data_IF_535163015002
#
_entry.id   IF_535163015002
#
_cell.length_a   1.000
_cell.length_b   1.000
_cell.length_c   1.000
_cell.angle_alpha   90.00
_cell.angle_beta   90.00
_cell.angle_gamma   90.00
#
_symmetry.space_group_name_H-M   'P 1'
#
loop_
_entity.id
_entity.type
_entity.pdbx_description
1 polymer ?
#
# COMPACT_ATOMS: atom_id res chain seq x y z
N UNK A 1 15.96 5.67 -14.52
CA UNK A 1 14.50 5.92 -15.56
C UNK A 1 14.00 7.57 -15.69
N UNK A 2 14.50 8.45 -14.66
CA UNK A 2 13.85 9.79 -15.08
C UNK A 2 13.91 10.52 -15.74
N UNK A 3 16.15 10.23 -16.54
CA UNK A 3 16.55 10.62 -17.86
C UNK A 3 15.66 9.95 -18.90
N UNK A 4 15.25 8.70 -18.85
CA UNK A 4 14.18 8.63 -19.80
C UNK A 4 12.88 9.08 -19.93
N UNK A 5 12.30 9.14 -18.96
CA UNK A 5 10.91 9.36 -18.79
C UNK A 5 11.25 10.31 -17.97
N UNK A 6 10.36 12.09 -18.12
CA UNK A 6 10.41 12.70 -17.21
C UNK A 6 9.11 12.95 -16.12
N UNK A 7 8.36 11.92 -16.15
CA UNK A 7 7.11 11.39 -15.43
C UNK A 7 7.82 10.62 -14.35
N UNK A 8 8.79 9.46 -14.24
CA UNK A 8 9.68 9.00 -13.35
C UNK A 8 10.68 9.89 -12.32
N UNK A 9 10.04 10.60 -11.95
CA UNK A 9 10.79 11.73 -10.64
C UNK A 9 11.72 11.20 -9.96
N UNK A 10 12.77 10.83 -9.79
CA UNK A 10 13.15 10.08 -8.37
C UNK A 10 12.72 8.71 -8.70
N UNK A 11 12.41 8.14 -9.42
CA UNK A 11 12.03 6.39 -9.78
C UNK A 11 12.02 5.83 -11.27
N UNK A 12 10.30 5.33 -10.80
CA UNK A 12 10.06 4.51 -12.08
C UNK A 12 8.81 4.34 -11.96
N UNK A 13 8.31 3.39 -12.96
CA UNK A 13 6.99 2.94 -12.78
C UNK A 13 5.89 2.28 -12.15
N UNK A 14 6.97 2.24 -11.11
CA UNK A 14 6.47 1.89 -9.78
C UNK A 14 6.18 2.36 -8.66
N UNK A 15 6.01 4.04 -9.23
CA UNK A 15 5.53 5.11 -7.89
C UNK A 15 6.60 5.59 -7.34
N UNK A 16 8.02 5.61 -7.60
CA UNK A 16 9.04 5.61 -7.18
C UNK A 16 10.28 4.92 -6.78
N UNK A 17 11.20 5.00 -6.40
CA UNK A 17 12.79 4.21 -6.17
C UNK A 17 12.29 3.03 -5.58
N UNK A 18 12.36 1.56 -6.39
CA UNK A 18 12.41 0.38 -5.50
C UNK A 18 13.60 -0.05 -4.47
N UNK A 19 13.99 1.19 -3.57
CA UNK A 19 14.74 1.01 -2.63
C UNK A 19 14.14 0.56 -1.58
N UNK A 20 14.81 -0.94 -0.25
CA UNK A 20 14.06 -1.13 0.42
C UNK A 20 13.59 -0.17 1.59
N UNK A 21 14.50 0.88 1.58
CA UNK A 21 13.59 2.33 2.48
C UNK A 21 12.71 2.70 1.97
N UNK A 22 12.27 2.83 0.74
CA UNK A 22 11.00 3.16 0.16
C UNK A 22 9.98 2.13 0.35
N UNK A 23 10.38 1.21 -0.12
CA UNK A 23 9.28 0.06 0.18
C UNK A 23 8.38 -0.15 1.28
N UNK A 24 9.22 -0.07 2.86
CA UNK A 24 8.73 -0.09 4.16
C UNK A 24 8.38 1.17 3.95
N UNK A 25 8.47 2.42 3.60
CA UNK A 25 8.15 3.46 4.14
C UNK A 25 7.12 4.05 3.37
N UNK A 26 6.28 3.39 2.42
CA UNK A 26 5.31 4.13 1.59
C UNK A 26 3.74 3.97 2.14
N UNK A 27 3.08 4.86 1.86
CA UNK A 27 2.79 6.20 1.60
C UNK A 27 3.36 6.71 2.99
N UNK A 28 3.63 6.00 4.20
CA UNK A 28 4.29 6.85 4.98
C UNK A 28 4.43 5.67 5.80
N UNK A 29 5.66 6.18 6.91
CA UNK A 29 6.32 4.72 7.89
C UNK A 29 4.88 4.89 8.95
N UNK A 30 4.37 3.63 8.99
CA UNK A 30 2.57 3.55 9.99
C UNK A 30 3.21 2.04 10.31
N UNK A 31 2.83 0.96 11.40
CA UNK A 31 2.18 -0.01 11.37
C UNK A 31 0.74 -0.32 10.58
N UNK A 32 -0.04 0.55 10.07
CA UNK A 32 -1.10 0.86 9.49
C UNK A 32 -1.21 1.44 8.38
N UNK A 33 0.00 1.52 6.98
CA UNK A 33 0.26 2.29 5.75
C UNK A 33 -1.05 2.35 5.13
N UNK A 34 -2.08 1.59 5.14
CA UNK A 34 -2.81 1.46 4.10
C UNK A 34 -4.14 2.22 4.54
N UNK A 35 -4.02 3.11 5.87
CA UNK A 35 -5.25 3.93 6.48
C UNK A 35 -4.83 5.36 5.86
N UNK A 36 -5.79 6.23 5.47
CA UNK A 36 -5.62 7.32 5.27
C UNK A 36 -6.08 8.36 6.50
N UNK A 37 -5.22 9.77 6.78
CA UNK A 37 -6.24 10.61 7.86
C UNK A 37 -7.78 10.29 7.67
N UNK A 38 -8.30 10.83 6.75
CA UNK A 38 -10.09 10.49 6.63
C UNK A 38 -10.36 9.45 7.05
N UNK A 39 -11.30 9.64 7.85
CA UNK A 39 -12.29 8.25 8.25
C UNK A 39 -12.55 7.34 7.08
N UNK A 40 -13.04 6.28 7.15
CA UNK A 40 -14.01 5.70 6.30
C UNK A 40 -13.01 5.50 4.33
N UNK A 41 -11.45 5.87 4.71
CA UNK A 41 -10.71 5.99 3.04
C UNK A 41 -9.33 5.28 4.02
N UNK A 42 -9.03 4.41 2.30
CA UNK A 42 -8.05 3.32 2.41
C UNK A 42 -7.26 3.41 1.29
N UNK A 43 -6.43 2.83 1.30
CA UNK A 43 -4.89 2.77 0.02
C UNK A 43 -5.02 1.77 -0.69
N UNK A 44 -5.71 1.09 -1.65
CA UNK A 44 -5.18 -0.49 -1.64
C UNK A 44 -4.56 -0.34 -3.34
N UNK A 45 -3.36 0.60 -3.44
CA UNK A 45 -3.00 1.05 -4.60
C UNK A 45 -1.07 -0.15 -4.37
N UNK A 46 -1.14 -0.36 -5.29
CA UNK A 46 0.26 -0.85 -5.19
C UNK A 46 1.49 0.15 -5.10
N UNK A 47 1.29 1.27 -4.46
CA UNK A 47 2.21 2.79 -4.64
C UNK A 47 2.11 2.14 -3.06
N UNK A 48 1.38 1.57 -2.14
CA UNK A 48 1.77 0.84 -0.81
C UNK A 48 2.02 -0.15 -0.31
N UNK A 49 2.52 -0.63 0.67
CA UNK A 49 3.25 -1.42 1.22
C UNK A 49 2.28 -2.48 0.99
N UNK A 50 2.97 -4.05 0.44
CA UNK A 50 4.65 -3.87 0.01
C UNK A 50 5.42 -3.42 -0.48
N UNK A 51 4.32 -2.42 -1.40
CA UNK A 51 5.18 -2.04 -2.50
C UNK A 51 4.63 -2.91 -4.34
N UNK A 52 5.03 -2.48 -5.54
CA UNK A 52 4.62 -2.69 -6.48
C UNK A 52 4.33 -4.34 -7.04
N UNK A 53 3.57 -4.71 -7.63
CA UNK A 53 3.35 -6.29 -8.23
C UNK A 53 1.86 -6.42 -8.17
N UNK A 54 1.79 -7.34 -9.05
CA UNK A 54 0.33 -8.08 -8.91
C UNK A 54 -0.32 -8.81 -8.35
N UNK A 55 0.43 -9.39 -7.04
CA UNK A 55 0.01 -10.14 -5.49
C UNK A 55 -1.13 -9.88 -4.50
N UNK A 56 -2.02 -8.31 -5.00
CA UNK A 56 -3.13 -8.39 -4.33
C UNK A 56 -3.06 -7.54 -3.16
N UNK A 57 -2.08 -8.32 -2.04
CA UNK A 57 -1.43 -7.63 -0.77
C UNK A 57 -1.68 -6.45 -0.44
N UNK A 58 -1.58 -5.72 -1.26
CA UNK A 58 -2.30 -3.94 -0.72
C UNK A 58 -3.30 -3.45 -0.61
N UNK A 59 -4.62 -4.76 -1.55
CA UNK A 59 -5.97 -4.27 -1.27
C UNK A 59 -6.10 -4.77 -0.20
N UNK A 60 -5.50 -6.28 0.13
CA UNK A 60 -5.76 -7.36 1.03
C UNK A 60 -5.53 -6.58 2.80
N UNK A 61 -4.73 -5.94 2.85
CA UNK A 61 -4.09 -5.30 3.82
C UNK A 61 -5.27 -4.21 3.99
N UNK A 62 -5.27 -3.02 2.88
CA UNK A 62 -6.61 -1.92 3.10
C UNK A 62 -7.99 -2.71 3.12
N UNK A 63 -8.48 -3.88 3.01
CA UNK A 63 -9.42 -4.55 3.45
C UNK A 63 -9.57 -4.81 5.22
N UNK A 64 -8.94 -5.24 5.61
CA UNK A 64 -8.10 -5.57 6.99
C UNK A 64 -8.40 -4.45 7.71
N UNK A 65 -7.49 -3.38 6.91
CA UNK A 65 -7.60 -2.54 7.90
C UNK A 65 -9.56 -1.69 8.45
N UNK A 66 -9.80 -1.57 6.88
CA UNK A 66 -10.99 -1.44 7.04
C UNK A 66 -11.96 -2.67 8.14
N UNK A 67 -12.10 -3.41 7.95
CA UNK A 67 -13.00 -4.43 8.63
C UNK A 67 -12.14 -3.92 10.24
N UNK A 68 -11.20 -3.89 10.74
CA UNK A 68 -10.97 -3.64 11.78
C UNK A 68 -11.41 -1.82 12.52
N UNK A 69 -11.12 -1.03 11.29
CA UNK A 69 -11.55 0.25 12.01
C UNK A 69 -12.92 0.96 11.85
N UNK A 70 -13.47 -0.17 10.77
CA UNK A 70 -14.84 0.18 10.66
C UNK A 70 -15.74 -0.55 11.01
N UNK A 71 -15.70 -1.61 11.86
CA UNK A 71 -16.70 -2.97 11.95
C UNK A 71 -15.75 -3.82 12.89
N UNK A 72 -14.72 -3.26 13.53
CA UNK A 72 -14.35 -4.12 14.59
C UNK A 72 -13.96 -5.54 14.41
N UNK A 73 -13.73 -5.60 13.06
CA UNK A 73 -13.40 -7.40 12.98
C UNK A 73 -11.99 -7.58 12.88
N UNK A 74 -11.28 -7.71 14.27
CA UNK A 74 -10.12 -7.79 14.20
C UNK A 74 -9.58 -9.28 12.71
N UNK A 75 -10.15 -10.41 12.79
CA UNK A 75 -9.69 -11.47 12.23
C UNK A 75 -9.97 -11.28 10.57
N UNK A 76 -9.30 -11.24 9.87
CA UNK A 76 -9.91 -10.88 8.39
C UNK A 76 -10.25 -12.70 8.04
N UNK A 77 -11.29 -12.75 6.90
CA UNK A 77 -11.93 -13.18 6.77
C UNK A 77 -10.98 -14.55 6.06
N UNK A 78 -11.11 -16.28 5.72
CA UNK A 78 -10.45 -17.09 5.83
C UNK A 78 -10.57 -16.99 4.08
N UNK A 79 -9.48 -16.95 3.43
CA UNK A 79 -9.34 -17.26 2.16
C UNK A 79 -9.38 -18.25 0.92
N UNK A 80 -9.37 -19.40 2.39
CA UNK A 80 -9.33 -20.63 1.27
C UNK A 80 -8.13 -21.23 0.14
N UNK A 81 -7.30 -20.13 0.76
CA UNK A 81 -5.66 -20.59 0.16
C UNK A 81 -4.63 -21.68 1.22
#
# INVERSE_FOLDING_TARGET
>A
MEEHDPNYIGGDIAAGAATVRQLLARPVLSPDPWRTPATGVYLASSSATPGPGVHGMAGYQAARSALRHEFGIDRGPSLGL
#
